data_IF_072997469372
#
_entry.id   IF_072997469372
#
_cell.length_a   1.000
_cell.length_b   1.000
_cell.length_c   1.000
_cell.angle_alpha   90.00
_cell.angle_beta   90.00
_cell.angle_gamma   90.00
#
_symmetry.space_group_name_H-M   'P 1'
#
loop_
_entity.id
_entity.type
_entity.pdbx_description
1 polymer ?
#
# COMPACT_ATOMS: atom_id res chain seq x y z
N UNK A 1 12.89 -53.78 21.24
CA UNK A 1 12.70 -54.26 23.05
C UNK A 1 13.65 -53.36 23.61
N UNK A 2 13.13 -52.18 24.42
CA UNK A 2 13.19 -51.65 25.73
C UNK A 2 12.45 -50.66 25.73
N UNK A 3 11.25 -50.72 26.44
CA UNK A 3 9.94 -49.82 26.56
C UNK A 3 10.30 -48.87 28.04
N UNK A 4 10.21 -47.39 28.31
CA UNK A 4 10.48 -46.76 29.10
C UNK A 4 9.30 -46.18 29.25
N UNK A 5 8.79 -46.13 30.90
CA UNK A 5 7.46 -46.15 31.16
C UNK A 5 6.77 -44.41 31.27
N UNK A 6 5.52 -44.65 31.04
CA UNK A 6 4.66 -42.90 31.69
C UNK A 6 5.04 -43.04 33.33
N UNK A 7 4.47 -41.72 34.42
CA UNK A 7 4.12 -41.99 35.17
C UNK A 7 3.31 -40.42 35.26
N UNK A 8 1.86 -40.38 35.94
CA UNK A 8 1.21 -39.39 35.97
C UNK A 8 0.85 -38.56 36.84
N UNK A 9 0.41 -37.29 37.16
CA UNK A 9 -0.06 -36.47 38.08
C UNK A 9 0.27 -36.00 39.24
N UNK A 10 0.06 -34.38 39.18
CA UNK A 10 -1.05 -34.29 40.30
C UNK A 10 -1.23 -32.81 40.24
N UNK A 11 -2.69 -33.27 40.09
CA UNK A 11 -3.92 -32.22 40.17
C UNK A 11 -3.78 -31.87 41.53
N UNK A 12 -4.17 -30.40 41.61
CA UNK A 12 -4.21 -29.36 43.26
C UNK A 12 -5.60 -28.39 42.80
N UNK A 13 -6.60 -28.80 43.49
CA UNK A 13 -7.39 -27.90 43.13
C UNK A 13 -7.45 -26.85 45.46
N UNK A 14 -7.73 -25.86 44.86
CA UNK A 14 -7.94 -25.09 45.91
C UNK A 14 -8.43 -23.66 45.42
N UNK A 15 -9.84 -23.43 45.68
CA UNK A 15 -10.16 -23.12 46.82
C UNK A 15 -11.37 -21.73 47.17
N UNK A 16 -12.32 -21.83 46.85
CA UNK A 16 -13.21 -20.42 46.68
C UNK A 16 -12.85 -19.83 48.37
N UNK A 17 -12.55 -18.42 48.66
CA UNK A 17 -13.27 -18.07 49.60
C UNK A 17 -14.09 -16.52 49.02
N UNK A 18 -15.46 -16.45 49.59
CA UNK A 18 -16.18 -15.95 49.42
C UNK A 18 -16.13 -14.20 50.92
N UNK A 19 -15.85 -13.30 50.63
CA UNK A 19 -15.85 -12.62 51.75
C UNK A 19 -16.86 -11.33 51.34
N UNK A 20 -17.85 -11.64 51.78
CA UNK A 20 -18.80 -10.78 52.05
C UNK A 20 -18.09 -9.47 52.91
N UNK A 21 -18.61 -8.43 52.56
CA UNK A 21 -18.44 -6.95 53.41
C UNK A 21 -19.21 -5.51 53.31
N UNK A 22 -19.96 -5.75 54.24
CA UNK A 22 -20.86 -4.79 54.97
C UNK A 22 -20.79 -3.26 54.19
N UNK A 23 -22.18 -2.70 53.39
CA UNK A 23 -22.13 -1.34 53.70
C UNK A 23 -21.94 -0.48 54.51
N UNK A 24 -21.37 0.71 54.30
CA UNK A 24 -21.82 1.73 55.48
C UNK A 24 -21.78 3.05 54.33
N UNK A 25 -23.04 3.34 54.75
CA UNK A 25 -23.44 4.90 54.46
C UNK A 25 -23.30 5.88 55.40
N UNK A 26 -22.25 6.91 54.88
CA UNK A 26 -21.87 7.92 55.97
C UNK A 26 -22.36 9.32 54.73
N UNK A 27 -23.32 9.92 55.41
CA UNK A 27 -23.52 11.36 54.90
C UNK A 27 -22.82 12.24 55.20
N UNK A 28 -22.08 13.12 54.52
CA UNK A 28 -21.22 14.01 55.31
C UNK A 28 -21.76 15.12 54.21
N UNK A 29 -22.65 16.15 54.37
CA UNK A 29 -22.37 17.56 53.54
C UNK A 29 -21.27 18.18 53.89
N UNK A 30 -20.88 19.10 52.95
CA UNK A 30 -19.89 19.51 53.33
C UNK A 30 -19.67 20.70 52.08
N UNK A 31 -20.31 21.90 51.59
CA UNK A 31 -19.99 22.53 50.28
C UNK A 31 -18.62 23.04 49.98
N UNK A 32 -17.58 22.93 48.97
CA UNK A 32 -16.41 23.45 48.27
C UNK A 32 -16.77 23.45 46.82
N UNK A 33 -17.03 24.20 46.27
CA UNK A 33 -17.45 24.19 45.09
C UNK A 33 -15.97 24.24 44.03
N UNK A 34 -15.60 22.89 43.64
CA UNK A 34 -14.38 22.92 42.63
C UNK A 34 -14.78 22.35 41.16
N UNK A 35 -15.18 23.53 40.71
CA UNK A 35 -14.61 23.23 39.19
C UNK A 35 -14.08 22.66 38.69
N UNK A 36 -14.75 21.03 38.53
CA UNK A 36 -14.32 20.10 37.67
C UNK A 36 -14.14 20.92 36.29
N UNK A 37 -12.79 21.41 35.94
CA UNK A 37 -12.86 21.00 33.99
C UNK A 37 -13.05 19.98 33.40
N UNK A 38 -14.24 19.19 33.54
CA UNK A 38 -14.28 18.51 31.86
C UNK A 38 -13.77 18.70 31.33
N UNK A 39 -12.80 18.53 30.98
CA UNK A 39 -11.88 19.06 29.51
C UNK A 39 -13.29 17.65 28.64
N UNK A 40 -14.13 18.05 27.61
CA UNK A 40 -14.78 17.57 27.10
C UNK A 40 -13.98 17.17 25.96
N UNK A 41 -13.37 15.97 25.70
CA UNK A 41 -12.28 15.77 24.25
C UNK A 41 -13.67 15.97 23.00
N UNK A 42 -14.25 16.97 22.63
CA UNK A 42 -14.53 17.19 20.79
C UNK A 42 -14.79 16.44 20.31
N UNK A 43 -15.96 15.71 19.88
CA UNK A 43 -15.70 14.28 19.32
C UNK A 43 -15.06 15.16 17.72
N UNK A 44 -13.92 13.72 17.34
CA UNK A 44 -12.99 14.61 16.35
C UNK A 44 -13.64 14.02 15.28
N UNK A 45 -13.45 15.06 14.06
CA UNK A 45 -14.23 14.45 12.98
C UNK A 45 -13.16 13.62 12.07
N UNK A 46 -14.09 12.38 11.90
CA UNK A 46 -12.81 11.27 11.22
C UNK A 46 -13.38 11.31 9.98
N UNK A 47 -12.13 11.18 9.14
CA UNK A 47 -11.93 11.07 7.34
C UNK A 47 -11.43 9.69 7.28
N UNK A 48 -12.31 8.89 6.56
CA UNK A 48 -12.25 7.63 6.30
C UNK A 48 -11.80 7.52 5.01
N UNK A 49 -10.34 6.86 5.14
CA UNK A 49 -9.21 7.30 3.72
C UNK A 49 -8.79 5.72 3.42
N UNK A 50 -9.18 4.87 2.39
CA UNK A 50 -8.98 3.42 2.44
C UNK A 50 -8.82 3.03 0.59
N UNK A 51 -7.73 1.96 0.34
CA UNK A 51 -7.55 1.76 -1.08
C UNK A 51 -5.89 1.08 -1.42
N UNK A 52 -5.88 2.00 -2.30
CA UNK A 52 -3.99 1.55 -2.50
C UNK A 52 -2.78 1.18 -1.23
N UNK A 53 -2.53 -0.12 -1.52
CA UNK A 53 -1.38 -0.60 -0.47
C UNK A 53 -0.02 0.04 -0.67
N UNK A 54 -0.24 0.03 -2.41
CA UNK A 54 1.20 1.16 -2.68
C UNK A 54 0.91 2.58 -1.82
N UNK A 55 0.17 2.85 -1.33
CA UNK A 55 0.31 3.95 -0.66
C UNK A 55 -0.09 4.09 0.75
N UNK A 56 -0.54 3.08 1.37
CA UNK A 56 -0.56 2.71 2.99
C UNK A 56 0.51 3.78 3.74
N UNK A 57 1.80 3.47 3.21
CA UNK A 57 2.94 4.14 3.42
C UNK A 57 2.73 5.80 3.97
N UNK A 58 2.63 6.34 2.88
CA UNK A 58 2.32 7.87 2.84
C UNK A 58 1.31 8.22 3.16
N UNK A 59 0.11 7.50 3.32
CA UNK A 59 -1.11 7.77 3.60
C UNK A 59 -1.46 7.94 5.44
N UNK A 60 -0.50 6.99 6.20
CA UNK A 60 -0.33 7.02 7.30
C UNK A 60 0.60 8.23 7.84
N UNK A 61 1.77 8.55 7.14
CA UNK A 61 2.47 9.53 7.73
C UNK A 61 1.79 11.02 7.05
N UNK A 62 0.71 11.38 6.47
CA UNK A 62 -0.12 12.22 6.05
C UNK A 62 -0.75 12.36 7.36
N UNK A 63 -1.51 11.36 7.59
CA UNK A 63 -2.65 11.37 9.04
C UNK A 63 -2.51 11.59 10.03
N UNK A 64 -0.86 11.03 10.24
CA UNK A 64 -0.03 11.38 11.38
C UNK A 64 0.50 12.73 11.74
N UNK A 65 0.82 13.44 10.42
CA UNK A 65 1.29 14.40 10.19
C UNK A 65 0.31 15.90 10.71
N UNK A 66 -0.96 15.35 10.13
CA UNK A 66 -2.00 16.09 9.38
C UNK A 66 -2.91 16.16 11.28
N UNK A 67 -2.64 15.36 11.77
CA UNK A 67 -3.48 15.17 13.03
C UNK A 67 -2.45 16.15 14.26
N UNK A 68 -1.05 16.78 14.00
CA UNK A 68 -0.62 17.56 14.42
C UNK A 68 -1.18 19.43 14.22
N UNK A 69 -1.34 19.24 12.81
CA UNK A 69 -1.65 20.39 12.44
C UNK A 69 -3.26 20.81 12.40
N UNK A 70 -4.10 20.02 12.74
CA UNK A 70 -5.52 19.58 12.52
C UNK A 70 -5.82 18.68 13.70
N UNK A 71 -6.01 19.11 15.07
CA UNK A 71 -5.70 17.94 16.25
C UNK A 71 -7.56 17.59 16.55
N UNK A 72 -8.43 18.46 15.72
CA UNK A 72 -10.03 17.94 15.73
C UNK A 72 -10.12 17.65 14.62
N UNK A 73 -9.63 16.67 13.62
CA UNK A 73 -9.52 15.60 12.50
C UNK A 73 -8.70 14.64 12.91
N UNK A 74 -9.62 13.20 12.48
CA UNK A 74 -9.08 12.19 12.80
C UNK A 74 -9.13 11.40 11.06
N UNK A 75 -7.99 10.79 10.93
CA UNK A 75 -7.74 10.12 9.25
C UNK A 75 -7.73 8.98 9.52
N UNK A 76 -8.34 8.23 9.43
CA UNK A 76 -8.65 6.49 9.36
C UNK A 76 -7.76 6.14 8.25
N UNK A 77 -6.55 5.43 7.92
CA UNK A 77 -6.01 5.09 6.88
C UNK A 77 -6.33 3.45 6.31
N UNK A 78 -6.43 2.77 5.75
CA UNK A 78 -7.15 1.22 5.39
C UNK A 78 -6.10 0.58 4.17
N UNK A 79 -5.93 -0.47 4.04
CA UNK A 79 -5.43 -1.12 2.66
C UNK A 79 -6.41 -2.03 1.73
N UNK A 80 -5.95 -2.61 1.05
CA UNK A 80 -7.11 -3.90 0.21
C UNK A 80 -6.65 -3.35 -0.81
N UNK A 81 -6.34 -2.32 -1.59
CA UNK A 81 -5.59 -2.59 -2.73
C UNK A 81 -6.78 -1.37 -3.88
N UNK A 82 -6.71 -0.59 -4.49
CA UNK A 82 -7.18 0.13 -5.47
C UNK A 82 -8.55 -0.16 -5.83
N UNK A 83 -8.56 -1.59 -6.23
CA UNK A 83 -10.35 -1.26 -6.04
C UNK A 83 -11.60 -1.72 -5.15
N UNK A 84 -10.90 -1.98 -3.79
CA UNK A 84 -11.23 -2.45 -2.78
C UNK A 84 -11.51 -0.25 -1.81
N UNK A 85 -10.98 0.20 -1.90
CA UNK A 85 -11.12 1.81 -1.86
C UNK A 85 -12.41 2.39 -2.78
N UNK A 86 -12.08 2.25 -4.44
CA UNK A 86 -13.18 2.42 -5.35
C UNK A 86 -14.33 2.12 -4.92
N UNK A 87 -14.64 0.90 -4.98
CA UNK A 87 -15.39 0.59 -4.85
C UNK A 87 -16.56 0.90 -3.29
N UNK A 88 -15.44 0.82 -2.55
CA UNK A 88 -15.97 1.44 -1.02
C UNK A 88 -16.38 3.24 -0.87
N UNK A 89 -15.84 4.11 -2.15
CA UNK A 89 -15.98 5.35 -2.59
C UNK A 89 -17.71 4.97 -2.77
N UNK A 90 -17.16 4.20 -4.25
CA UNK A 90 -18.84 4.46 -4.41
C UNK A 90 -19.77 4.07 -4.19
N UNK A 91 -19.46 3.46 -3.03
CA UNK A 91 -20.74 2.76 -2.44
C UNK A 91 -21.18 4.07 -1.05
N UNK A 92 -20.33 5.48 -0.96
CA UNK A 92 -20.46 6.27 0.30
C UNK A 92 -19.94 5.75 1.28
N UNK A 93 -19.03 4.80 1.65
CA UNK A 93 -18.83 3.72 2.49
C UNK A 93 -17.31 4.51 3.41
N UNK A 94 -16.79 5.13 2.16
CA UNK A 94 -15.39 6.24 2.59
C UNK A 94 -15.54 7.38 1.93
N UNK A 95 -14.59 8.44 2.72
CA UNK A 95 -14.31 9.70 2.27
C UNK A 95 -13.47 9.48 0.90
N UNK A 96 -12.74 9.45 1.19
CA UNK A 96 -11.13 9.27 0.11
C UNK A 96 -11.37 7.83 -0.14
N UNK A 97 -10.79 7.49 -1.64
CA UNK A 97 -10.29 6.20 -2.02
C UNK A 97 -8.67 6.40 -2.60
N UNK A 98 -7.85 5.61 -1.73
CA UNK A 98 -6.38 5.55 -2.30
C UNK A 98 -6.26 5.07 -3.47
N UNK A 99 -6.07 5.38 -4.78
CA UNK A 99 -5.62 4.41 -5.67
C UNK A 99 -4.20 4.97 -6.81
N UNK A 100 -3.84 3.69 -6.76
CA UNK A 100 -2.13 3.84 -7.73
C UNK A 100 -2.74 3.29 -9.61
N UNK A 101 -3.39 3.54 -9.37
CA UNK A 101 -4.05 3.36 -10.91
C UNK A 101 -4.95 4.71 -10.96
N UNK A 102 -5.23 4.65 -12.27
CA UNK A 102 -6.59 5.65 -12.76
C UNK A 102 -7.62 5.31 -12.26
N UNK A 103 -9.12 5.89 -11.93
CA UNK A 103 -9.99 5.19 -12.05
C UNK A 103 -11.00 4.43 -13.48
N UNK A 104 -11.22 3.03 -13.55
CA UNK A 104 -11.73 2.57 -14.86
C UNK A 104 -12.97 3.54 -15.14
N UNK A 105 -13.18 3.34 -16.55
CA UNK A 105 -14.31 4.80 -17.06
C UNK A 105 -15.91 3.80 -16.73
N UNK A 106 -15.60 2.34 -16.27
CA UNK A 106 -16.95 1.90 -15.79
C UNK A 106 -17.38 2.12 -14.03
N UNK A 107 -15.82 2.36 -13.45
CA UNK A 107 -16.14 2.75 -11.63
C UNK A 107 -17.05 4.13 -12.33
N UNK A 108 -16.12 5.16 -13.28
CA UNK A 108 -16.53 6.60 -13.01
C UNK A 108 -18.17 6.38 -13.25
N UNK A 109 -18.73 6.03 -14.14
CA UNK A 109 -20.38 5.46 -14.37
C UNK A 109 -20.82 5.30 -13.46
N UNK A 110 -20.56 3.76 -12.70
CA UNK A 110 -20.86 3.27 -11.17
C UNK A 110 -21.14 4.22 -10.61
N UNK A 111 -20.45 5.18 -10.15
CA UNK A 111 -20.12 6.25 -9.19
C UNK A 111 -21.29 7.27 -9.01
N UNK A 112 -21.48 8.08 -10.19
CA UNK A 112 -22.45 8.92 -11.17
C UNK A 112 -23.74 8.26 -11.04
N UNK A 113 -24.30 6.58 -10.96
CA UNK A 113 -25.22 5.84 -10.97
C UNK A 113 -25.84 5.86 -9.57
N UNK A 114 -24.74 5.34 -8.63
CA UNK A 114 -25.14 5.30 -7.17
C UNK A 114 -24.91 6.22 -6.41
N UNK A 115 -24.94 7.27 -6.50
CA UNK A 115 -24.61 8.49 -5.85
C UNK A 115 -25.05 9.35 -6.34
N UNK A 116 -25.51 9.80 -7.61
CA UNK A 116 -25.96 10.85 -8.75
C UNK A 116 -24.52 12.08 -8.48
N UNK A 117 -23.20 11.36 -8.15
CA UNK A 117 -22.04 12.42 -7.74
C UNK A 117 -20.87 11.70 -8.80
N UNK A 118 -19.93 12.45 -9.70
CA UNK A 118 -19.03 12.53 -10.04
C UNK A 118 -18.17 12.15 -8.98
N UNK A 119 -16.73 11.19 -9.24
CA UNK A 119 -15.71 10.91 -8.34
C UNK A 119 -14.61 12.42 -9.12
N UNK A 120 -14.24 12.88 -8.31
CA UNK A 120 -12.99 14.06 -7.88
C UNK A 120 -11.88 13.35 -7.70
N UNK A 121 -10.58 13.45 -9.05
CA UNK A 121 -9.34 12.71 -8.45
C UNK A 121 -8.52 14.01 -8.84
N UNK A 122 -6.94 13.60 -7.89
CA UNK A 122 -6.32 14.51 -6.82
C UNK A 122 -5.14 13.63 -7.28
N UNK A 123 -4.13 14.33 -8.65
CA UNK A 123 -2.89 13.24 -8.26
C UNK A 123 -2.15 13.88 -7.18
N UNK A 124 -1.87 13.46 -6.31
CA UNK A 124 -0.87 13.42 -5.08
C UNK A 124 0.46 12.83 -5.04
N UNK A 125 1.18 12.66 -5.87
CA UNK A 125 3.00 12.63 -6.34
C UNK A 125 2.46 11.42 -7.31
N UNK A 126 3.74 10.40 -7.99
CA UNK A 126 3.88 10.06 -8.42
C UNK A 126 4.92 8.84 -8.37
N UNK A 127 4.49 7.23 -8.97
CA UNK A 127 5.30 6.31 -8.31
C UNK A 127 6.21 5.80 -9.37
N UNK A 128 7.38 5.15 -9.43
CA UNK A 128 7.89 4.16 -10.18
C UNK A 128 7.41 2.40 -9.73
N UNK A 129 6.74 2.06 -10.29
CA UNK A 129 6.35 0.47 -10.58
C UNK A 129 7.85 -0.40 -10.40
N UNK A 130 8.40 -0.85 -9.36
CA UNK A 130 9.73 -1.29 -9.61
C UNK A 130 9.48 -2.81 -9.53
N UNK A 131 10.63 -3.10 -10.32
CA UNK A 131 10.79 -4.72 -10.43
C UNK A 131 11.85 -5.40 -9.64
N UNK A 132 11.42 -5.85 -8.82
CA UNK A 132 12.43 -6.38 -7.72
C UNK A 132 13.28 -7.61 -7.58
N UNK A 133 14.45 -8.02 -7.47
CA UNK A 133 15.11 -9.23 -7.23
C UNK A 133 15.76 -9.44 -6.31
N UNK A 134 16.06 -10.76 -5.52
CA UNK A 134 16.87 -10.60 -4.45
C UNK A 134 18.30 -10.24 -4.40
N UNK A 135 18.71 -9.03 -3.12
CA UNK A 135 19.88 -8.75 -3.64
C UNK A 135 20.82 -9.30 -4.26
N UNK A 136 21.30 -10.69 -4.01
CA UNK A 136 22.35 -11.03 -4.42
C UNK A 136 22.24 -12.23 -6.51
N UNK A 137 20.87 -11.87 -6.67
CA UNK A 137 20.27 -11.98 -7.98
C UNK A 137 21.36 -11.49 -8.94
N UNK A 138 21.91 -12.27 -10.00
CA UNK A 138 22.59 -11.74 -10.79
C UNK A 138 22.22 -10.69 -12.28
N UNK A 139 20.69 -10.68 -12.34
CA UNK A 139 19.89 -9.60 -13.00
C UNK A 139 20.21 -8.45 -12.62
N UNK A 140 20.00 -7.16 -13.42
CA UNK A 140 20.22 -6.07 -13.57
C UNK A 140 19.88 -4.85 -14.02
N UNK A 141 19.18 -5.59 -15.56
CA UNK A 141 18.01 -4.86 -16.07
C UNK A 141 17.14 -5.76 -16.34
N UNK A 142 15.93 -5.69 -16.65
CA UNK A 142 15.16 -6.52 -17.93
C UNK A 142 14.33 -5.34 -18.97
N UNK A 143 13.90 -5.97 -19.91
CA UNK A 143 12.65 -5.59 -20.56
C UNK A 143 11.46 -5.39 -20.21
N UNK A 144 10.71 -4.78 -20.98
CA UNK A 144 9.02 -4.99 -20.49
C UNK A 144 8.41 -6.27 -21.30
N UNK A 145 9.46 -6.69 -22.27
CA UNK A 145 9.44 -7.75 -23.02
C UNK A 145 9.47 -8.97 -22.05
N UNK A 146 10.77 -9.16 -21.44
CA UNK A 146 11.27 -10.33 -20.71
C UNK A 146 10.26 -10.49 -19.63
N UNK A 147 9.56 -9.07 -19.01
CA UNK A 147 8.90 -9.41 -17.40
C UNK A 147 7.42 -9.65 -18.34
N UNK A 148 6.81 -10.03 -19.58
CA UNK A 148 5.70 -10.19 -20.13
C UNK A 148 6.10 -11.79 -20.34
N UNK A 149 7.17 -11.79 -21.23
CA UNK A 149 7.92 -13.68 -20.86
C UNK A 149 7.43 -14.49 -19.59
N UNK A 150 8.19 -13.30 -18.64
CA UNK A 150 7.72 -13.82 -17.03
C UNK A 150 6.42 -14.52 -16.59
N UNK A 151 6.23 -13.41 -16.60
CA UNK A 151 4.73 -13.02 -15.89
C UNK A 151 3.13 -13.45 -16.38
N UNK A 152 3.43 -13.10 -18.28
CA UNK A 152 1.89 -13.95 -19.06
C UNK A 152 1.35 -15.05 -19.13
N UNK A 153 0.62 -15.33 -19.14
CA UNK A 153 -0.04 -16.80 -19.40
C UNK A 153 0.56 -17.40 -20.54
N UNK A 154 0.73 -16.25 -21.61
CA UNK A 154 1.45 -17.10 -22.63
C UNK A 154 3.01 -16.66 -23.06
N UNK A 155 3.38 -16.51 -21.59
CA UNK A 155 5.11 -16.35 -21.73
C UNK A 155 5.66 -17.76 -21.88
N UNK A 156 6.72 -17.81 -22.32
CA UNK A 156 7.59 -19.01 -22.03
C UNK A 156 8.92 -19.09 -21.32
N UNK A 157 9.06 -18.19 -20.51
CA UNK A 157 10.08 -17.88 -19.37
C UNK A 157 9.41 -18.92 -18.05
N UNK A 158 10.21 -20.00 -17.47
CA UNK A 158 9.71 -20.54 -15.84
C UNK A 158 11.09 -20.66 -15.09
N UNK A 159 11.91 -20.71 -15.99
CA UNK A 159 13.56 -20.33 -15.68
C UNK A 159 14.25 -19.43 -15.79
N UNK A 160 15.26 -19.26 -14.87
CA UNK A 160 16.27 -18.28 -15.08
C UNK A 160 16.97 -18.30 -16.02
N UNK A 161 17.38 -19.57 -16.49
CA UNK A 161 18.50 -19.82 -17.45
C UNK A 161 17.59 -19.29 -18.86
N UNK A 162 16.51 -19.43 -19.17
CA UNK A 162 15.64 -19.35 -20.19
C UNK A 162 15.66 -17.78 -20.64
N UNK A 163 16.03 -16.77 -19.73
CA UNK A 163 15.98 -15.42 -20.08
C UNK A 163 17.87 -14.91 -20.03
N UNK A 164 18.64 -15.70 -20.22
CA UNK A 164 19.99 -15.74 -19.93
C UNK A 164 21.24 -15.75 -18.59
N UNK A 165 20.04 -16.04 -17.88
CA UNK A 165 20.71 -15.40 -16.10
C UNK A 165 20.89 -16.71 -15.59
N UNK A 166 22.00 -17.15 -15.06
CA UNK A 166 22.45 -18.25 -14.30
C UNK A 166 22.74 -17.61 -12.57
N UNK A 167 22.13 -17.88 -11.97
CA UNK A 167 22.58 -17.61 -10.53
C UNK A 167 23.66 -18.47 -9.38
N UNK A 168 24.79 -18.12 -9.33
CA UNK A 168 25.10 -19.10 -8.54
C UNK A 168 24.67 -19.99 -7.35
N UNK A 169 25.38 -21.24 -7.50
CA UNK A 169 24.77 -22.10 -6.42
C UNK A 169 23.26 -22.39 -6.45
N UNK A 170 22.65 -22.27 -7.54
CA UNK A 170 21.17 -23.07 -7.38
C UNK A 170 21.41 -23.86 -8.78
N UNK A 171 20.67 -25.52 -8.06
CA UNK A 171 20.02 -26.24 -8.89
C UNK A 171 19.40 -25.73 -9.38
N UNK A 172 18.08 -25.34 -8.94
CA UNK A 172 16.90 -25.41 -9.30
C UNK A 172 16.37 -24.06 -9.41
N UNK A 173 16.83 -23.38 -11.16
CA UNK A 173 16.38 -21.97 -11.06
C UNK A 173 15.56 -21.77 -11.70
N UNK A 174 13.89 -22.35 -11.32
CA UNK A 174 12.76 -21.96 -11.26
C UNK A 174 12.28 -20.53 -11.20
N UNK A 175 11.86 -19.66 -11.69
CA UNK A 175 11.34 -18.27 -11.36
C UNK A 175 10.23 -18.19 -10.58
N UNK A 176 10.22 -18.06 -9.63
CA UNK A 176 9.32 -17.69 -8.25
C UNK A 176 8.51 -16.39 -8.92
N UNK A 177 7.46 -16.43 -9.12
CA UNK A 177 7.16 -15.19 -9.88
C UNK A 177 6.47 -14.87 -8.13
N UNK A 178 6.70 -13.56 -8.07
CA UNK A 178 5.78 -13.12 -7.07
C UNK A 178 4.15 -11.45 -7.40
N UNK A 179 3.69 -11.34 -7.31
CA UNK A 179 2.46 -10.89 -7.72
C UNK A 179 1.68 -9.94 -6.54
N UNK A 180 0.64 -9.50 -6.88
CA UNK A 180 -0.51 -8.64 -6.22
C UNK A 180 -1.69 -9.49 -6.39
N UNK A 181 -2.79 -9.30 -5.59
CA UNK A 181 -4.52 -9.46 -5.63
C UNK A 181 -4.35 -9.03 -6.84
N UNK A 182 -5.91 -9.43 -6.89
CA UNK A 182 -6.34 -8.78 -8.62
C UNK A 182 -7.07 -6.97 -7.82
N UNK A 183 -7.37 -7.42 -7.02
CA UNK A 183 -8.02 -5.62 -6.36
C UNK A 183 -6.78 -4.67 -6.30
N UNK A 184 -5.16 -5.33 -6.53
CA UNK A 184 -4.48 -3.99 -6.12
C UNK A 184 -4.00 -3.12 -7.46
N UNK A 185 -4.09 -1.92 -7.43
CA UNK A 185 -4.17 -1.10 -8.55
C UNK A 185 -2.59 -1.48 -8.96
N UNK A 186 -1.87 -1.79 -8.51
CA UNK A 186 -0.52 -2.13 -8.91
C UNK A 186 -0.56 -3.42 -10.15
N UNK A 187 -1.29 -4.35 -9.60
CA UNK A 187 -1.26 -5.52 -10.27
C UNK A 187 -2.61 -5.05 -11.58
N UNK A 188 -3.33 -4.41 -11.29
CA UNK A 188 -3.93 -3.77 -12.45
C UNK A 188 -2.99 -2.82 -13.89
N UNK A 189 -1.83 -2.16 -12.92
CA UNK A 189 -1.29 -1.33 -13.64
C UNK A 189 -0.16 -2.03 -14.81
N UNK A 190 0.16 -3.20 -14.20
CA UNK A 190 1.42 -4.37 -14.57
C UNK A 190 0.78 -4.93 -15.85
N UNK A 191 -0.57 -5.71 -15.24
CA UNK A 191 -1.21 -6.54 -16.19
C UNK A 191 -1.47 -5.59 -17.87
N UNK A 192 -1.87 -4.13 -17.35
CA UNK A 192 -1.99 -3.38 -18.34
C UNK A 192 -0.87 -3.15 -19.35
N UNK A 193 0.18 -2.53 -18.44
CA UNK A 193 1.30 -1.63 -19.32
C UNK A 193 2.72 -3.08 -19.28
N UNK A 194 2.63 -4.12 -18.48
CA UNK A 194 3.19 -5.08 -19.05
C UNK A 194 2.85 -6.15 -19.71
N UNK A 195 1.88 -6.84 -19.43
CA UNK A 195 1.12 -8.16 -20.24
C UNK A 195 -0.04 -7.76 -21.45
N UNK A 196 -0.12 -6.59 -21.72
CA UNK A 196 -1.30 -5.87 -22.71
C UNK A 196 -2.40 -6.49 -22.61
N UNK A 197 -3.05 -6.59 -21.17
CA UNK A 197 -4.51 -6.79 -20.65
C UNK A 197 -4.41 -8.68 -20.84
N UNK A 198 -3.17 -9.04 -20.76
CA UNK A 198 -3.28 -10.78 -21.30
C UNK A 198 -3.30 -10.89 -19.02
N UNK A 199 -3.43 -12.45 -19.20
CA UNK A 199 -3.79 -12.94 -17.86
C UNK A 199 -2.49 -13.21 -16.88
N UNK A 200 -2.22 -13.31 -16.30
CA UNK A 200 -0.88 -14.15 -15.16
C UNK A 200 -1.18 -15.50 -15.49
N UNK A 201 0.59 -15.66 -15.65
CA UNK A 201 0.88 -17.11 -15.71
C UNK A 201 0.23 -17.45 -14.50
N UNK A 202 0.02 -18.86 -14.26
CA UNK A 202 -0.67 -19.21 -12.60
C UNK A 202 0.66 -19.90 -12.26
N UNK A 203 0.24 -20.09 -11.00
CA UNK A 203 1.56 -20.47 -10.20
C UNK A 203 2.22 -19.39 -9.77
N UNK A 204 2.33 -18.07 -10.09
CA UNK A 204 2.30 -16.57 -9.31
C UNK A 204 1.89 -17.18 -7.70
N UNK A 205 2.91 -15.86 -6.57
CA UNK A 205 2.39 -15.94 -5.47
C UNK A 205 1.56 -14.73 -5.25
N UNK A 206 0.58 -14.59 -5.65
CA UNK A 206 -0.64 -13.31 -5.15
C UNK A 206 -0.60 -12.74 -3.93
N UNK A 207 0.39 -11.69 -3.60
CA UNK A 207 0.38 -11.00 -2.11
C UNK A 207 -0.42 -9.90 -2.16
N UNK A 208 -0.68 -9.64 -1.00
CA UNK A 208 -2.09 -8.58 -0.47
C UNK A 208 -0.87 -6.69 -0.35
N UNK A 209 -0.39 -6.73 0.10
CA UNK A 209 0.65 -5.60 0.51
C UNK A 209 2.15 -5.70 -0.43
N UNK A 210 2.59 -4.68 -0.65
CA UNK A 210 3.42 -3.95 -1.55
C UNK A 210 4.80 -4.37 -0.47
N UNK A 211 4.85 -4.27 0.93
CA UNK A 211 5.66 -4.93 1.98
C UNK A 211 5.84 -6.00 1.86
N UNK A 212 4.95 -7.57 1.70
CA UNK A 212 5.13 -8.74 1.72
C UNK A 212 5.55 -9.06 0.20
N UNK A 213 5.10 -8.48 -1.07
CA UNK A 213 6.01 -8.81 -2.10
C UNK A 213 7.57 -8.42 -1.87
N UNK A 214 7.85 -7.23 -1.61
CA UNK A 214 9.39 -7.36 -0.95
C UNK A 214 10.43 -7.78 -0.25
N UNK A 215 9.37 -8.42 1.03
CA UNK A 215 9.66 -9.36 2.06
C UNK A 215 9.99 -10.90 1.47
N UNK A 216 9.17 -11.19 0.50
CA UNK A 216 9.07 -12.70 0.19
C UNK A 216 10.52 -12.43 -1.16
N UNK A 217 10.44 -11.65 -2.14
CA UNK A 217 11.67 -11.60 -2.85
C UNK A 217 12.62 -11.63 -2.18
N UNK A 218 13.36 -10.78 -0.83
CA UNK A 218 13.95 -10.42 -0.10
C UNK A 218 14.46 -11.60 0.32
N UNK A 219 13.18 -13.39 0.36
CA UNK A 219 13.98 -14.05 1.30
C UNK A 219 14.10 -15.18 0.09
N UNK A 220 14.19 -14.74 -1.19
CA UNK A 220 13.76 -16.29 -1.91
C UNK A 220 14.95 -15.27 -3.33
N UNK A 221 16.25 -16.05 -3.45
CA UNK A 221 16.83 -16.18 -4.36
C UNK A 221 16.56 -15.81 -5.95
N UNK A 222 15.74 -17.08 -6.00
CA UNK A 222 15.36 -17.17 -7.14
C UNK A 222 13.80 -16.20 -7.60
N UNK A 223 13.03 -15.42 -6.82
CA UNK A 223 12.40 -14.75 -6.89
C UNK A 223 12.44 -13.52 -7.89
N UNK A 224 11.09 -13.23 -8.45
CA UNK A 224 11.10 -11.54 -9.43
C UNK A 224 9.76 -11.43 -8.77
N UNK A 225 9.65 -10.32 -8.41
CA UNK A 225 8.21 -9.46 -8.21
C UNK A 225 8.52 -7.71 -8.71
N UNK A 226 6.91 -7.28 -8.47
CA UNK A 226 7.17 -6.15 -8.49
C UNK A 226 5.85 -5.46 -7.57
N UNK A 227 6.78 -3.82 -7.30
CA UNK A 227 5.95 -3.20 -6.50
C UNK A 227 6.47 -1.78 -6.50
N UNK A 228 5.68 -0.87 -5.39
CA UNK A 228 6.11 0.74 -5.44
C UNK A 228 7.48 0.89 -5.25
N UNK A 229 8.32 2.02 -5.67
CA UNK A 229 9.68 1.98 -5.34
C UNK A 229 10.12 2.39 -4.30
N UNK A 230 9.16 3.23 -3.04
CA UNK A 230 9.26 3.40 -2.22
C UNK A 230 9.26 2.03 -0.74
N UNK A 231 9.18 1.04 -1.41
CA UNK A 231 8.88 -0.61 -0.41
C UNK A 231 10.42 -0.90 -0.25
N UNK A 232 11.42 -0.56 -1.52
CA UNK A 232 12.59 -0.96 -1.53
C UNK A 232 13.49 -1.31 -0.11
N UNK A 233 13.65 -2.02 0.09
CA UNK A 233 14.98 -2.80 1.30
C UNK A 233 15.92 -3.48 1.02
N UNK A 234 17.13 -3.23 1.89
CA UNK A 234 18.70 -3.67 1.68
C UNK A 234 18.58 -5.10 1.45
N UNK A 235 16.89 -5.91 1.63
CA UNK A 235 17.46 -7.55 0.69
C UNK A 235 17.15 -7.85 -0.56
N UNK A 236 16.66 -6.51 -1.64
CA UNK A 236 15.96 -6.41 -2.49
C UNK A 236 16.72 -5.82 -3.68
N UNK A 237 17.44 -5.61 -4.49
CA UNK A 237 17.56 -4.77 -5.62
C UNK A 237 16.72 -4.54 -6.84
N UNK A 238 16.63 -3.19 -6.98
CA UNK A 238 15.38 -2.62 -8.24
C UNK A 238 16.70 -3.08 -8.88
N UNK A 239 15.61 -3.40 -10.13
CA UNK A 239 15.82 -3.78 -11.79
C UNK A 239 15.99 -2.61 -12.25
N UNK A 240 16.92 -2.31 -13.34
CA UNK A 240 16.60 -1.11 -14.59
C UNK A 240 15.77 -1.84 -15.97
N UNK A 241 14.94 -0.37 -16.03
CA UNK A 241 13.82 -0.87 -16.38
C UNK A 241 14.43 -0.64 -18.00
N UNK A 242 14.10 -1.47 -19.19
CA UNK A 242 14.01 -0.78 -20.72
C UNK A 242 12.45 -1.16 -21.43
N UNK A 243 12.03 -0.01 -21.98
CA UNK A 243 10.78 -0.37 -22.52
C UNK A 243 10.98 -1.77 -23.48
N UNK A 244 11.98 -1.41 -24.51
CA UNK A 244 12.40 -2.98 -25.58
C UNK A 244 13.70 -3.30 -25.96
N UNK A 245 13.91 -4.50 -26.03
CA UNK A 245 15.34 -4.93 -26.17
C UNK A 245 16.30 -3.59 -26.82
N UNK A 246 17.46 -3.59 -26.89
CA UNK A 246 18.52 -2.93 -27.61
C UNK A 246 17.93 -0.79 -26.98
N UNK A 247 17.04 -0.98 -26.02
CA UNK A 247 16.70 0.84 -25.97
C UNK A 247 17.50 0.55 -24.62
N UNK A 248 17.40 2.32 -24.20
CA UNK A 248 18.04 2.45 -22.92
C UNK A 248 17.19 1.68 -21.63
N UNK A 249 17.94 1.32 -20.71
CA UNK A 249 17.29 0.82 -19.69
C UNK A 249 17.69 1.90 -17.96
N UNK A 250 16.53 2.68 -17.51
CA UNK A 250 16.69 3.34 -16.68
C UNK A 250 16.53 2.75 -15.08
N UNK A 251 16.88 2.75 -14.05
CA UNK A 251 16.69 3.04 -12.32
C UNK A 251 15.33 3.68 -12.06
N UNK A 252 14.30 2.56 -11.58
CA UNK A 252 13.53 3.50 -10.79
C UNK A 252 13.60 4.58 -9.73
N UNK A 253 13.46 5.98 -10.04
CA UNK A 253 13.90 6.64 -9.60
C UNK A 253 13.29 8.11 -9.51
N UNK A 254 13.18 9.60 -8.67
CA UNK A 254 12.68 10.38 -9.11
C UNK A 254 13.00 10.99 -10.46
N UNK A 255 14.23 10.77 -10.01
CA UNK A 255 14.81 11.86 -11.77
C UNK A 255 13.97 11.13 -13.34
N UNK A 256 14.33 9.47 -13.15
CA UNK A 256 13.51 8.97 -14.31
C UNK A 256 12.47 9.01 -14.58
N UNK A 257 11.59 9.05 -13.45
CA UNK A 257 10.30 9.19 -13.41
C UNK A 257 9.61 11.03 -13.64
N UNK A 258 10.71 11.86 -13.15
CA UNK A 258 10.50 13.41 -13.41
C UNK A 258 10.75 13.66 -14.99
N UNK A 259 11.64 13.01 -15.72
CA UNK A 259 12.00 13.15 -16.94
C UNK A 259 11.09 12.02 -17.91
N UNK A 260 10.28 11.19 -17.33
CA UNK A 260 9.54 10.45 -18.10
C UNK A 260 10.54 9.27 -18.97
N UNK A 261 11.20 9.05 -18.40
CA UNK A 261 12.41 8.11 -18.80
C UNK A 261 11.93 6.66 -18.48
N UNK A 262 11.55 6.64 -17.09
CA UNK A 262 11.22 5.23 -16.56
C UNK A 262 9.41 4.58 -17.60
N UNK A 263 9.47 3.49 -18.08
CA UNK A 263 8.55 2.38 -18.64
C UNK A 263 7.13 2.42 -17.45
N UNK A 264 6.99 2.25 -16.65
CA UNK A 264 6.43 2.17 -15.46
C UNK A 264 6.19 3.26 -14.19
N UNK A 265 6.23 4.19 -14.99
CA UNK A 265 6.01 5.29 -14.01
C UNK A 265 4.77 5.67 -14.09
N UNK A 266 3.65 6.01 -13.47
CA UNK A 266 2.51 6.43 -12.66
C UNK A 266 2.29 7.33 -11.81
N UNK A 267 0.91 7.45 -11.77
CA UNK A 267 0.45 9.02 -10.63
C UNK A 267 -0.09 7.81 -9.66
N UNK A 268 0.25 8.70 -8.62
CA UNK A 268 -1.01 8.50 -7.22
C UNK A 268 -2.05 9.08 -6.99
N UNK A 269 -3.10 8.35 -6.89
CA UNK A 269 -4.46 9.52 -6.65
C UNK A 269 -4.82 9.29 -5.38
N UNK A 270 -6.16 10.25 -5.23
CA UNK A 270 -6.97 10.24 -4.34
C UNK A 270 -8.30 10.91 -4.99
N UNK A 271 -9.38 10.14 -4.29
CA UNK A 271 -10.48 9.91 -4.98
C UNK A 271 -11.26 10.68 -4.05
N UNK A 272 -12.27 11.36 -4.68
CA UNK A 272 -13.90 12.07 -4.05
C UNK A 272 -15.04 11.49 -4.47
N UNK A 273 -16.21 11.49 -3.89
CA UNK A 273 -17.57 11.60 -4.48
C UNK A 273 -17.59 13.09 -4.67
N UNK A 274 -17.79 13.91 -5.70
CA UNK A 274 -17.86 14.96 -6.15
C UNK A 274 -16.70 15.69 -5.45
N UNK A 275 -16.90 17.52 -5.78
CA UNK A 275 -16.10 18.21 -5.26
C UNK A 275 -15.90 17.58 -3.39
N UNK A 276 -14.43 17.94 -3.24
CA UNK A 276 -13.85 18.10 -1.54
C UNK A 276 -14.45 18.74 -1.17
N UNK A 277 -15.34 18.95 -0.10
CA UNK A 277 -15.37 19.88 0.79
C UNK A 277 -14.67 19.73 2.25
N UNK A 278 -15.01 20.75 3.45
CA UNK A 278 -14.83 20.75 4.80
C UNK A 278 -13.61 20.07 5.12
N UNK A 279 -13.41 19.29 5.81
CA UNK A 279 -12.54 19.08 6.89
C UNK A 279 -11.74 17.76 5.30
N UNK A 280 -12.55 17.28 4.79
CA UNK A 280 -11.59 16.32 3.61
C UNK A 280 -11.01 16.86 2.41
N UNK A 281 -11.88 18.62 2.14
CA UNK A 281 -10.67 19.00 1.04
C UNK A 281 -9.35 20.31 2.15
N UNK A 282 -9.57 20.55 3.10
CA UNK A 282 -8.30 20.59 4.20
C UNK A 282 -7.61 19.75 4.50
N UNK A 283 -7.93 18.52 3.92
CA UNK A 283 -6.47 17.72 3.98
C UNK A 283 -6.08 16.99 3.32
N UNK A 284 -6.59 17.10 1.85
CA UNK A 284 -6.01 17.03 0.64
C UNK A 284 -5.31 18.48 -0.06
N UNK A 285 -5.89 19.75 0.63
CA UNK A 285 -4.97 21.02 0.33
C UNK A 285 -3.60 21.22 1.07
N UNK A 286 -3.95 20.39 2.22
CA UNK A 286 -2.63 19.91 3.05
C UNK A 286 -1.66 19.63 2.39
N UNK A 287 -2.17 17.99 1.98
CA UNK A 287 -1.45 17.16 1.19
C UNK A 287 -0.58 17.51 -0.08
N UNK A 288 -1.23 18.58 -0.44
CA UNK A 288 -0.42 19.61 -1.79
C UNK A 288 0.26 20.44 -1.37
N UNK A 289 0.65 21.01 -0.12
CA UNK A 289 1.37 21.90 0.59
C UNK A 289 2.99 21.05 0.44
N UNK A 290 3.73 22.39 0.92
CA UNK A 290 5.48 21.79 1.32
C UNK A 290 5.13 20.67 2.05
N UNK A 291 4.50 20.80 3.13
CA UNK A 291 4.36 19.62 4.24
C UNK A 291 4.29 18.13 3.90
N UNK A 292 2.64 18.12 3.29
CA UNK A 292 2.27 17.03 2.74
C UNK A 292 3.53 16.44 1.34
N UNK A 293 3.96 17.51 0.77
CA UNK A 293 5.16 16.98 -0.29
C UNK A 293 6.20 16.24 0.17
N UNK A 294 6.63 16.93 1.04
CA UNK A 294 7.99 16.34 1.63
C UNK A 294 7.71 15.09 2.12
N UNK A 295 6.56 14.79 2.50
CA UNK A 295 6.12 13.57 2.79
C UNK A 295 6.40 12.33 1.91
N UNK A 296 6.01 13.23 0.85
CA UNK A 296 5.84 11.96 -0.44
C UNK A 296 7.25 11.89 -0.88
N UNK A 297 8.20 12.60 -0.80
CA UNK A 297 9.54 12.51 -0.88
C UNK A 297 10.12 11.53 -0.12
N UNK A 298 9.98 11.87 1.44
CA UNK A 298 10.61 10.65 2.50
C UNK A 298 9.92 9.64 2.63
N UNK A 299 8.61 9.26 2.35
CA UNK A 299 7.87 8.09 1.73
C UNK A 299 9.01 7.33 0.62
N UNK A 300 10.01 7.96 -0.15
CA UNK A 300 10.10 7.15 -1.37
C UNK A 300 9.86 7.60 -2.89
N UNK A 301 8.83 8.36 -2.83
CA UNK A 301 7.56 8.42 -4.19
C UNK A 301 8.11 9.94 -4.78
N UNK A 302 7.68 10.10 -6.05
CA UNK A 302 8.16 11.39 -6.33
C UNK A 302 6.75 12.88 -6.31
N UNK A 303 7.24 13.69 -5.61
CA UNK A 303 6.52 15.13 -5.20
C UNK A 303 6.13 15.48 -6.46
N UNK A 304 4.93 16.57 -6.49
CA UNK A 304 4.44 16.63 -7.32
C UNK A 304 5.06 18.01 -7.23
N UNK A 305 5.86 18.59 -8.23
CA UNK A 305 6.65 20.24 -8.71
C UNK A 305 5.61 21.15 -8.21
N UNK A 306 5.97 22.48 -6.92
CA UNK A 306 5.47 23.41 -6.81
C UNK A 306 4.44 24.35 -7.80
N UNK A 307 5.15 24.29 -9.00
CA UNK A 307 4.43 24.98 -10.07
C UNK A 307 3.14 24.30 -10.58
N UNK A 308 3.03 22.56 -10.33
CA UNK A 308 2.01 22.02 -11.64
C UNK A 308 1.01 21.76 -10.23
N UNK A 309 1.43 22.20 -8.64
CA UNK A 309 0.09 22.08 -7.60
C UNK A 309 -1.03 23.19 -7.84
N UNK A 310 -2.31 22.31 -7.58
CA UNK A 310 -3.41 23.70 -7.64
C UNK A 310 -3.23 24.48 -7.12
N UNK A 311 -3.57 25.64 -6.87
CA UNK A 311 -3.32 27.19 -5.99
C UNK A 311 -4.38 26.70 -4.82
N UNK A 312 -4.68 26.84 -3.61
CA UNK A 312 -5.71 26.49 -2.39
C UNK A 312 -6.84 27.59 -2.54
#
# INVERSE_FOLDING_TARGET
MTRVPFSPLHRQALGWLVLSSAVAVLASCGGGGQAGRAGGQGKKTVIQNKGSDTMVNVAQVWAEEYGLVAPDVEVEVSGGGSGVGIAALLKGAVDIANASRDMKPEEVRQAAKNTGKAPQGFIVGYDALAVYVHQDNPLNEVTVEQLAQIFAEGGSATRWSQIGVRIPGVADDTIVRVSRQSSSGTYEFFREHVLGNQDFKQGSRDLNGSKEVVELVGGTLTAIGYSGMGYATPAVKKLKLSAKAGAPAYEPSVESVTNKTYPLARSLHLYTLGEAQGPVRKYIDWIMSDAGQTVVQEAGYVPIPAGQRPKP
#
